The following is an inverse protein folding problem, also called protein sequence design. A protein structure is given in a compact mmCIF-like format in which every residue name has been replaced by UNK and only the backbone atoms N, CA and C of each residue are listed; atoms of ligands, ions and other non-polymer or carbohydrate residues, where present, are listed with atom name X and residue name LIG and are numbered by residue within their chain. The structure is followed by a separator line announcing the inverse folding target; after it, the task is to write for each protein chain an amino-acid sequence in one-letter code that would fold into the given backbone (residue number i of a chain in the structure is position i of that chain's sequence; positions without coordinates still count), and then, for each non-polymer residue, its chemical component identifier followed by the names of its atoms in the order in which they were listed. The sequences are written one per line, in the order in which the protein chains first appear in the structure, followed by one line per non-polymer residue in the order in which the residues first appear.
data_IF_084637713673
#
_entry.id   IF_084637713673
#
_cell.length_a   1.000
_cell.length_b   1.000
_cell.length_c   1.000
_cell.angle_alpha   90.00
_cell.angle_beta   90.00
_cell.angle_gamma   90.00
#
_symmetry.space_group_name_H-M   'P 1'
#
loop_
_entity.id
_entity.type
_entity.pdbx_description
1 polymer ?
#
# COMPACT_ATOMS: atom_id res chain seq x y z
N UNK A 1 19.07 47.82 13.49
CA UNK A 1 17.57 46.76 13.87
C UNK A 1 17.87 45.69 12.34
N UNK A 2 18.37 45.75 11.40
CA UNK A 2 18.05 44.67 10.33
C UNK A 2 18.77 44.02 10.54
N UNK A 3 19.70 43.59 11.06
CA UNK A 3 21.19 42.34 11.46
C UNK A 3 20.30 41.31 12.60
N UNK A 4 19.92 41.95 13.44
CA UNK A 4 19.45 41.41 14.43
C UNK A 4 18.42 40.54 14.02
N UNK A 5 17.24 41.18 12.83
CA UNK A 5 16.26 40.41 12.15
C UNK A 5 16.75 38.58 11.60
N UNK A 6 17.53 39.48 10.40
CA UNK A 6 18.31 38.74 9.93
C UNK A 6 18.26 37.06 10.51
N UNK A 7 19.78 37.41 11.96
CA UNK A 7 19.97 36.27 12.57
C UNK A 7 18.97 35.58 12.73
N UNK A 8 17.85 36.21 13.53
CA UNK A 8 16.58 35.65 13.70
C UNK A 8 15.93 34.74 13.41
N UNK A 9 15.94 35.25 12.15
CA UNK A 9 15.16 34.39 10.89
C UNK A 9 15.68 33.44 10.79
N UNK A 10 17.50 33.39 10.42
CA UNK A 10 18.08 32.41 10.09
C UNK A 10 17.87 31.39 10.97
N UNK A 11 18.14 31.58 12.56
CA UNK A 11 17.92 30.59 13.40
C UNK A 11 16.51 30.23 13.53
N UNK A 12 15.52 30.48 13.28
CA UNK A 12 13.96 29.75 13.24
C UNK A 12 13.93 29.00 11.95
N UNK A 13 14.68 29.34 10.76
CA UNK A 13 14.72 28.26 9.91
C UNK A 13 15.54 26.79 9.70
N UNK A 14 16.61 27.16 10.32
CA UNK A 14 17.21 25.77 10.80
C UNK A 14 16.76 25.10 11.99
N UNK A 15 15.97 25.74 12.99
CA UNK A 15 15.20 24.52 13.82
C UNK A 15 13.86 24.27 13.01
N UNK A 16 13.46 25.24 12.18
CA UNK A 16 12.49 24.71 11.45
C UNK A 16 12.75 23.17 10.50
N UNK A 17 13.79 23.54 9.73
CA UNK A 17 14.68 22.24 8.90
C UNK A 17 15.45 21.06 9.70
N UNK A 18 15.87 21.26 11.22
CA UNK A 18 16.20 19.99 11.96
C UNK A 18 14.73 19.73 12.84
N UNK A 19 13.72 20.57 12.94
CA UNK A 19 12.33 19.37 12.96
C UNK A 19 11.74 18.60 12.14
N UNK A 20 12.07 19.10 11.04
CA UNK A 20 11.80 18.48 9.60
C UNK A 20 12.83 17.14 9.14
N UNK A 21 14.07 17.30 9.70
CA UNK A 21 14.80 16.16 9.53
C UNK A 21 14.84 15.40 10.43
N UNK A 22 14.54 15.49 11.65
CA UNK A 22 14.08 14.93 12.69
C UNK A 22 13.14 14.03 12.56
N UNK A 23 11.93 14.68 11.92
CA UNK A 23 10.93 13.67 11.94
C UNK A 23 10.76 12.87 11.03
N UNK A 24 10.86 12.98 9.70
CA UNK A 24 11.82 12.42 8.39
C UNK A 24 12.87 11.09 9.11
N UNK A 25 13.23 11.46 10.13
CA UNK A 25 14.63 10.45 10.13
C UNK A 25 13.67 9.44 11.33
N UNK A 26 12.75 9.68 12.40
CA UNK A 26 12.24 8.90 13.02
C UNK A 26 10.83 8.22 12.55
N UNK A 27 10.28 9.03 11.27
CA UNK A 27 9.76 7.97 10.86
C UNK A 27 10.18 6.74 10.15
N UNK A 28 11.07 7.14 9.46
CA UNK A 28 11.49 5.90 8.60
C UNK A 28 12.38 5.04 9.39
N UNK A 29 12.80 5.18 10.79
CA UNK A 29 13.08 4.42 12.06
C UNK A 29 12.68 3.47 11.77
N UNK A 30 10.97 4.22 12.14
CA UNK A 30 9.91 3.51 12.85
C UNK A 30 9.66 2.32 11.64
N UNK A 31 9.57 2.94 11.08
CA UNK A 31 9.08 1.81 9.13
C UNK A 31 10.31 0.56 9.29
N UNK A 32 11.59 0.91 9.58
CA UNK A 32 12.69 0.10 9.12
C UNK A 32 12.52 -0.32 10.29
N UNK A 33 12.28 -0.10 11.62
CA UNK A 33 12.67 -1.19 12.87
C UNK A 33 11.14 -2.18 12.80
N UNK A 34 10.31 -1.37 12.63
CA UNK A 34 8.90 -2.63 12.52
C UNK A 34 9.23 -3.47 11.24
N UNK A 35 9.63 -3.47 9.72
CA UNK A 35 9.91 -4.10 9.15
C UNK A 35 11.30 -4.96 9.27
N UNK A 36 12.37 -4.67 10.06
CA UNK A 36 13.23 -6.01 10.63
C UNK A 36 12.38 -6.18 11.32
N UNK A 37 11.61 -5.75 12.57
CA UNK A 37 11.24 -7.07 13.18
C UNK A 37 10.39 -8.01 12.74
N UNK A 38 9.52 -7.68 11.85
CA UNK A 38 9.08 -8.47 10.98
C UNK A 38 9.74 -9.66 10.32
N UNK A 39 10.67 -9.48 9.48
CA UNK A 39 11.69 -10.12 8.82
C UNK A 39 12.44 -11.35 9.78
N UNK A 40 12.32 -10.98 11.36
CA UNK A 40 12.98 -11.95 11.94
C UNK A 40 11.50 -13.06 12.15
N UNK A 41 10.43 -12.43 12.52
CA UNK A 41 9.60 -13.17 13.35
C UNK A 41 8.69 -13.76 11.98
N UNK A 42 9.12 -13.40 10.77
CA UNK A 42 8.42 -14.13 9.38
C UNK A 42 9.52 -15.32 9.24
N UNK A 43 10.97 -15.34 9.52
CA UNK A 43 11.42 -16.29 9.14
C UNK A 43 11.67 -17.32 10.43
N UNK A 44 11.16 -16.93 11.62
CA UNK A 44 10.86 -18.45 12.82
C UNK A 44 9.59 -18.91 12.51
N UNK A 45 8.23 -18.46 11.58
CA UNK A 45 6.90 -18.79 11.28
C UNK A 45 6.76 -18.87 10.33
N UNK A 46 7.82 -19.25 9.24
CA UNK A 46 7.28 -18.93 7.37
C UNK A 46 6.23 -19.88 7.03
N UNK A 47 6.03 -21.14 7.74
CA UNK A 47 5.29 -21.58 7.30
C UNK A 47 3.85 -21.65 7.94
N UNK A 48 3.31 -20.68 9.10
CA UNK A 48 2.17 -19.76 9.38
C UNK A 48 1.32 -18.67 8.94
N UNK A 49 3.10 -18.07 8.69
CA UNK A 49 2.27 -17.20 7.15
C UNK A 49 2.27 -16.73 5.78
N UNK A 50 2.70 -18.26 5.54
CA UNK A 50 2.09 -18.28 4.10
C UNK A 50 1.03 -19.01 4.18
N UNK A 51 0.29 -19.74 5.09
CA UNK A 51 -0.43 -20.51 5.33
C UNK A 51 -1.93 -19.45 5.10
N UNK A 52 -1.60 -18.14 6.09
CA UNK A 52 -2.43 -16.71 6.15
C UNK A 52 -2.61 -16.52 5.11
N UNK A 53 -1.95 -15.86 4.08
CA UNK A 53 -1.04 -15.28 2.76
C UNK A 53 -1.91 -15.83 2.19
N UNK A 54 -1.24 -17.06 1.75
CA UNK A 54 -2.47 -18.03 0.93
C UNK A 54 -4.07 -18.08 1.20
N UNK A 55 -4.44 -18.23 2.52
CA UNK A 55 -5.92 -18.61 2.37
C UNK A 55 -6.23 -17.14 2.29
N UNK A 56 -5.83 -15.52 2.62
CA UNK A 56 -6.19 -14.90 2.68
C UNK A 56 -6.99 -14.49 0.64
N UNK A 57 -5.61 -14.22 0.38
CA UNK A 57 -4.93 -14.42 -1.36
C UNK A 57 -6.42 -15.25 -2.06
N UNK A 58 -6.34 -16.92 -1.69
CA UNK A 58 -7.10 -17.32 -2.48
C UNK A 58 -8.58 -16.94 -2.22
N UNK A 59 -8.74 -17.24 -1.21
CA UNK A 59 -10.32 -16.00 -0.78
C UNK A 59 -10.78 -14.73 -2.08
N UNK A 60 -9.77 -13.78 -2.10
CA UNK A 60 -9.81 -12.91 -2.86
C UNK A 60 -9.92 -13.32 -3.71
N UNK A 61 -8.69 -14.05 -4.36
CA UNK A 61 -8.81 -14.83 -5.90
C UNK A 61 -9.80 -15.17 -6.33
N UNK A 62 -10.67 -16.05 -5.64
CA UNK A 62 -11.91 -17.16 -5.77
C UNK A 62 -13.37 -16.31 -5.74
N UNK A 63 -13.39 -14.95 -5.70
CA UNK A 63 -14.22 -14.14 -5.53
C UNK A 63 -14.83 -14.04 -7.33
N UNK A 64 -16.13 -13.95 -7.14
CA UNK A 64 -16.72 -13.66 -8.56
C UNK A 64 -16.53 -11.56 -9.52
N UNK A 65 -16.26 -11.90 -10.06
CA UNK A 65 -15.83 -10.33 -10.73
C UNK A 65 -17.41 -9.84 -11.20
N UNK A 66 -17.70 -8.95 -10.86
CA UNK A 66 -18.34 -7.99 -10.99
C UNK A 66 -18.15 -7.63 -12.64
N UNK A 67 -18.82 -7.70 -13.70
CA UNK A 67 -18.60 -6.59 -14.89
C UNK A 67 -18.64 -5.32 -14.90
N UNK A 68 -17.61 -4.65 -15.21
CA UNK A 68 -17.27 -3.59 -15.15
C UNK A 68 -16.96 -2.67 -14.07
N UNK A 69 -16.68 -3.42 -12.84
CA UNK A 69 -16.06 -3.25 -11.89
C UNK A 69 -14.10 -3.00 -11.60
N UNK A 70 -14.31 -1.82 -11.73
CA UNK A 70 -12.17 -1.48 -11.66
C UNK A 70 -11.74 -2.18 -9.98
N UNK A 71 -12.27 -1.95 -9.35
CA UNK A 71 -11.82 -2.91 -7.43
C UNK A 71 -13.18 -2.95 -7.20
N UNK A 72 -12.58 -4.24 -6.48
CA UNK A 72 -13.69 -5.40 -5.86
C UNK A 72 -13.30 -4.89 -4.02
N UNK A 73 -14.25 -4.86 -3.78
CA UNK A 73 -13.81 -4.81 -1.71
C UNK A 73 -14.42 -6.49 -1.19
N UNK A 74 -13.46 -6.94 -0.47
CA UNK A 74 -14.26 -8.24 -0.12
C UNK A 74 -13.95 -7.76 1.58
N UNK A 75 -15.08 -8.15 2.05
CA UNK A 75 -15.24 -8.47 3.36
C UNK A 75 -16.22 -9.20 3.92
N UNK A 76 -14.94 -10.46 4.10
CA UNK A 76 -15.79 -11.52 4.97
C UNK A 76 -16.04 -11.14 6.93
N UNK A 77 -17.38 -10.72 7.00
CA UNK A 77 -18.23 -10.78 7.97
C UNK A 77 -17.16 -9.86 9.16
N UNK A 78 -16.03 -9.32 8.79
CA UNK A 78 -15.36 -8.48 10.01
C UNK A 78 -15.96 -7.41 10.83
N UNK A 79 -15.99 -7.30 11.84
CA UNK A 79 -16.76 -6.29 12.76
C UNK A 79 -15.55 -4.59 12.03
N UNK A 80 -14.58 -5.30 12.37
CA UNK A 80 -13.51 -4.49 11.46
C UNK A 80 -13.31 -3.25 9.99
N UNK A 81 -14.34 -3.30 9.27
CA UNK A 81 -14.19 -2.85 8.09
C UNK A 81 -15.29 -1.58 8.75
N UNK A 82 -13.75 -0.81 8.64
CA UNK A 82 -14.64 0.78 9.48
C UNK A 82 -14.85 1.70 7.97
N UNK A 83 -14.59 3.36 8.33
CA UNK A 83 -14.57 3.90 7.52
C UNK A 83 -12.77 3.94 7.39
N UNK A 84 -11.70 3.11 7.92
CA UNK A 84 -10.20 3.43 7.38
C UNK A 84 -10.48 1.83 6.34
N UNK A 85 -11.17 0.87 6.38
CA UNK A 85 -10.58 0.15 5.11
C UNK A 85 -11.46 0.65 4.09
N UNK A 86 -13.22 1.22 4.05
CA UNK A 86 -12.97 2.57 3.54
C UNK A 86 -12.40 3.00 2.58
N UNK A 87 -11.81 3.44 3.54
CA UNK A 87 -10.64 4.79 2.85
C UNK A 87 -9.02 3.88 2.27
N UNK A 88 -9.04 2.83 2.32
CA UNK A 88 -8.12 2.08 1.43
C UNK A 88 -8.71 1.76 0.38
N UNK A 89 -9.65 1.11 0.58
CA UNK A 89 -10.20 0.18 -0.96
C UNK A 89 -10.56 1.85 -2.15
N UNK A 90 -10.85 3.18 -1.46
CA UNK A 90 -10.91 4.15 -2.39
C UNK A 90 -9.59 4.56 -2.30
N UNK A 91 -8.64 4.68 -1.87
CA UNK A 91 -7.13 5.06 -2.16
C UNK A 91 -6.83 3.93 -3.65
N UNK A 92 -6.94 2.63 -3.12
CA UNK A 92 -6.55 1.74 -4.18
C UNK A 92 -7.68 2.27 -5.78
N UNK A 93 -8.54 2.51 -5.09
CA UNK A 93 -9.54 3.15 -6.35
C UNK A 93 -8.96 3.82 -7.21
N UNK A 94 -8.66 5.13 -6.34
CA UNK A 94 -8.21 6.45 -6.59
C UNK A 94 -7.04 6.00 -8.07
N UNK A 95 -5.71 5.15 -7.30
CA UNK A 95 -4.23 4.57 -8.20
C UNK A 95 -4.78 3.89 -9.28
N UNK A 96 -5.93 2.88 -9.18
CA UNK A 96 -6.69 2.12 -10.38
C UNK A 96 -7.13 2.46 -10.90
N UNK A 97 -8.09 3.70 -10.93
CA UNK A 97 -9.28 4.74 -11.61
C UNK A 97 -8.51 5.69 -12.17
N UNK A 98 -7.12 6.14 -11.46
CA UNK A 98 -6.28 6.81 -12.52
C UNK A 98 -5.67 6.35 -13.81
N UNK A 99 -5.50 4.95 -14.10
CA UNK A 99 -5.64 3.89 -14.80
C UNK A 99 -5.95 3.87 -15.79
N UNK A 100 -6.46 4.91 -16.48
CA UNK A 100 -5.94 5.55 -17.99
C UNK A 100 -4.77 4.61 -18.05
N UNK A 101 -3.59 5.02 -16.89
CA UNK A 101 -1.86 4.32 -17.06
C UNK A 101 -1.83 3.21 -17.51
N UNK A 102 -2.86 2.61 -18.00
CA UNK A 102 -3.00 1.04 -18.34
C UNK A 102 -2.54 1.01 -19.87
N UNK A 103 -2.58 2.48 -20.32
CA UNK A 103 -2.16 2.94 -21.88
C UNK A 103 -1.03 3.36 -22.15
N UNK A 104 -0.22 3.30 -20.68
CA UNK A 104 1.38 3.70 -21.10
C UNK A 104 2.25 2.13 -20.62
N UNK A 105 1.73 1.23 -19.43
CA UNK A 105 2.40 -0.20 -19.41
C UNK A 105 2.11 -1.59 -19.90
N UNK A 106 0.95 -1.01 -21.34
CA UNK A 106 0.21 -2.69 -22.25
C UNK A 106 -0.32 -3.17 -20.90
N UNK A 107 -0.62 -3.38 -19.13
CA UNK A 107 -0.82 -4.03 -18.65
C UNK A 107 -2.38 -4.24 -18.78
N UNK A 108 -3.08 -5.11 -19.06
CA UNK A 108 -4.80 -5.44 -18.69
C UNK A 108 -4.63 -4.81 -17.49
N UNK A 109 -5.95 -3.49 -17.29
CA UNK A 109 -6.07 -3.08 -15.71
C UNK A 109 -7.30 -4.31 -15.67
N UNK A 110 -6.72 -5.30 -14.73
CA UNK A 110 -7.46 -6.14 -14.25
C UNK A 110 -8.63 -5.76 -13.11
N UNK A 111 -9.64 -6.16 -12.87
CA UNK A 111 -10.15 -5.77 -11.41
C UNK A 111 -9.56 -6.55 -10.22
N UNK A 112 -9.40 -5.31 -9.27
CA UNK A 112 -8.17 -5.50 -8.19
C UNK A 112 -9.13 -5.62 -6.70
N UNK A 113 -8.82 -6.64 -6.12
CA UNK A 113 -9.65 -7.29 -5.54
C UNK A 113 -9.13 -6.59 -3.97
N UNK A 114 -9.19 -6.19 -3.19
CA UNK A 114 -8.93 -5.34 -2.19
C UNK A 114 -10.11 -5.86 -0.79
N UNK A 115 -8.90 -6.57 0.01
CA UNK A 115 -9.60 -7.22 1.45
C UNK A 115 -8.32 -6.44 2.34
N UNK A 116 -9.15 -6.94 3.98
CA UNK A 116 -8.41 -6.86 4.94
C UNK A 116 -8.55 -8.43 6.10
N UNK A 117 -7.62 -8.67 6.41
CA UNK A 117 -7.42 -9.54 7.06
C UNK A 117 -6.64 -9.76 8.40
N UNK A 118 -7.02 -10.60 9.45
CA UNK A 118 -6.06 -10.41 10.96
C UNK A 118 -5.51 -11.44 10.79
N UNK A 119 -4.27 -10.79 10.29
CA UNK A 119 -2.86 -11.19 10.48
C UNK A 119 -2.31 -10.78 11.65
N UNK A 120 -1.02 -11.92 11.89
CA UNK A 120 -0.10 -11.71 12.88
C UNK A 120 0.86 -10.67 12.13
N UNK A 121 1.12 -10.22 11.28
CA UNK A 121 1.70 -9.48 11.20
C UNK A 121 1.39 -7.73 10.57
N UNK A 122 1.99 -7.02 10.31
CA UNK A 122 1.93 -5.71 9.82
C UNK A 122 2.16 -5.26 8.08
N UNK A 123 1.58 -4.86 7.82
CA UNK A 123 1.75 -4.60 5.89
C UNK A 123 0.73 -4.93 4.96
N UNK A 124 0.90 -5.00 4.10
CA UNK A 124 0.32 -5.14 2.68
C UNK A 124 0.72 -6.55 1.96
N UNK A 125 0.20 -7.24 1.04
CA UNK A 125 0.61 -7.96 0.04
C UNK A 125 -0.32 -8.23 -1.04
N UNK A 126 0.42 -7.43 -2.21
CA UNK A 126 -0.07 -7.92 -3.50
C UNK A 126 0.06 -9.28 -3.91
N UNK A 127 -0.69 -9.69 -5.36
CA UNK A 127 -0.82 -10.84 -5.77
C UNK A 127 -1.38 -10.29 -7.19
N UNK A 128 -0.52 -10.52 -8.40
CA UNK A 128 -1.13 -11.11 -9.57
C UNK A 128 -1.20 -12.33 -10.24
N UNK A 129 -1.99 -12.80 -10.43
CA UNK A 129 -1.88 -14.44 -11.68
C UNK A 129 -2.25 -14.32 -12.85
N UNK A 130 -1.41 -14.20 -14.03
CA UNK A 130 -0.97 -14.41 -15.09
C UNK A 130 -2.01 -15.79 -15.54
N UNK A 131 -3.19 -15.68 -16.35
CA UNK A 131 -4.01 -16.60 -16.88
C UNK A 131 -3.44 -18.15 -17.36
N UNK A 132 -2.70 -17.47 -18.00
CA UNK A 132 -1.65 -18.59 -18.92
C UNK A 132 -0.83 -20.29 -18.06
N UNK A 133 -0.99 -19.31 -16.62
CA UNK A 133 -0.04 -20.53 -15.83
C UNK A 133 -1.30 -21.26 -15.48
N UNK A 134 -3.13 -21.24 -15.15
CA UNK A 134 -3.54 -22.02 -14.69
C UNK A 134 -4.81 -21.85 -15.14
N UNK A 135 -5.46 -22.03 -16.67
CA UNK A 135 -6.55 -22.38 -17.01
C UNK A 135 -8.02 -21.18 -16.46
N UNK A 136 -7.23 -20.10 -15.66
CA UNK A 136 -8.13 -18.58 -15.16
C UNK A 136 -8.01 -17.67 -15.89
N UNK A 137 -9.12 -16.93 -15.78
CA UNK A 137 -8.75 -15.26 -16.20
C UNK A 137 -7.22 -15.07 -15.69
N UNK A 138 -6.99 -13.92 -15.65
CA UNK A 138 -5.89 -13.01 -14.66
C UNK A 138 -6.61 -12.46 -13.91
N UNK A 139 -5.82 -12.08 -12.65
CA UNK A 139 -6.72 -11.46 -11.66
C UNK A 139 -5.42 -10.93 -10.96
N UNK A 140 -6.31 -9.84 -9.78
CA UNK A 140 -5.57 -9.30 -8.89
C UNK A 140 -5.90 -8.80 -7.82
N UNK A 141 -5.22 -8.72 -7.01
CA UNK A 141 -5.97 -8.83 -5.38
C UNK A 141 -4.59 -8.58 -4.34
N UNK A 142 -5.24 -7.44 -3.48
CA UNK A 142 -4.30 -6.71 -1.99
C UNK A 142 -5.20 -7.45 -0.83
N UNK A 143 -4.30 -7.91 -0.19
CA UNK A 143 -4.68 -7.92 1.45
C UNK A 143 -4.05 -7.31 1.88
N UNK A 144 -4.92 -6.22 2.88
CA UNK A 144 -4.13 -5.56 4.08
C UNK A 144 -4.50 -6.27 5.48
N UNK A 145 -3.05 -6.16 6.20
CA UNK A 145 -3.50 -6.62 7.73
C UNK A 145 -4.43 -5.70 8.66
N UNK A 146 -5.12 -6.24 9.34
CA UNK A 146 -6.35 -5.28 9.87
C UNK A 146 -5.88 -4.06 10.77
N UNK A 147 -4.33 -4.75 11.34
CA UNK A 147 -3.17 -3.58 12.05
C UNK A 147 -3.13 -2.38 11.61
N UNK A 148 -3.03 -2.24 10.31
CA UNK A 148 -3.08 -1.35 9.07
C UNK A 148 -4.36 -0.35 9.55
N UNK A 149 -5.43 -0.40 10.03
CA UNK A 149 -6.72 0.07 10.36
C UNK A 149 -6.30 1.26 11.63
N UNK A 150 -4.84 0.66 12.74
CA UNK A 150 -4.62 1.90 13.33
C UNK A 150 -3.85 3.03 13.30
N UNK A 151 -2.74 3.04 11.93
CA UNK A 151 -2.44 3.86 10.95
C UNK A 151 -2.90 5.19 10.54
N UNK A 152 -1.82 6.21 11.29
CA UNK A 152 -1.87 7.46 10.20
C UNK A 152 -2.32 6.93 8.72
N UNK A 153 -3.20 8.02 8.63
CA UNK A 153 -3.09 8.93 6.67
C UNK A 153 -2.14 8.74 5.96
N UNK A 154 -1.06 9.44 6.61
CA UNK A 154 0.12 9.06 5.45
C UNK A 154 1.23 7.49 5.67
N UNK A 155 1.00 6.56 6.86
CA UNK A 155 1.16 5.60 6.90
C UNK A 155 0.43 4.61 5.40
N UNK A 156 -1.18 4.40 5.81
CA UNK A 156 -2.14 4.16 5.07
C UNK A 156 -1.70 4.49 3.50
N UNK A 157 -1.66 5.53 3.44
CA UNK A 157 -1.27 6.09 1.81
C UNK A 157 0.16 5.35 0.83
N UNK A 158 0.89 5.61 2.33
CA UNK A 158 2.24 4.79 1.92
C UNK A 158 2.56 3.49 1.41
N UNK A 159 1.90 2.88 2.40
CA UNK A 159 1.37 1.05 2.27
C UNK A 159 0.34 0.77 0.69
N UNK A 160 -0.40 1.69 0.66
CA UNK A 160 -1.51 1.31 -0.81
C UNK A 160 -0.38 1.87 -1.76
N UNK A 161 0.04 2.70 -1.65
CA UNK A 161 1.15 3.54 -2.93
C UNK A 161 2.14 1.94 -3.29
N UNK A 162 2.64 1.19 -2.20
CA UNK A 162 3.47 0.38 -2.16
C UNK A 162 2.62 -1.60 -2.75
N UNK A 163 2.01 -1.45 -2.09
CA UNK A 163 0.94 -2.53 -3.01
C UNK A 163 0.57 -2.56 -4.13
N UNK A 164 0.19 -1.21 -4.53
CA UNK A 164 -0.38 -0.65 -5.90
C UNK A 164 0.79 -1.31 -6.65
N UNK A 165 1.93 -0.88 -6.20
CA UNK A 165 3.44 -0.57 -7.02
C UNK A 165 3.61 -1.93 -8.08
N UNK A 166 3.60 -3.44 -6.49
CA UNK A 166 3.53 -4.44 -6.66
C UNK A 166 2.41 -5.05 -7.88
N UNK A 167 1.61 -4.79 -8.42
CA UNK A 167 0.74 -5.07 -9.34
C UNK A 167 1.00 -4.57 -10.34
N UNK A 168 1.65 -3.79 -10.23
CA UNK A 168 2.52 -2.71 -11.63
C UNK A 168 3.22 -3.14 -12.18
N UNK A 169 4.09 -4.11 -11.08
CA UNK A 169 5.21 -4.72 -11.37
C UNK A 169 5.32 -6.07 -12.32
N UNK A 170 5.18 -6.19 -13.08
CA UNK A 170 4.93 -7.77 -13.79
C UNK A 170 5.70 -8.81 -13.72
N UNK A 171 6.84 -8.58 -12.65
CA UNK A 171 7.41 -9.37 -12.30
C UNK A 171 7.34 -9.52 -10.86
N UNK A 172 6.26 -10.96 -10.38
CA UNK A 172 6.11 -10.86 -8.74
C UNK A 172 6.63 -11.98 -7.99
N UNK A 173 7.55 -11.26 -7.55
CA UNK A 173 8.50 -11.10 -6.24
C UNK A 173 8.32 -9.84 -5.56
N UNK A 174 7.42 -10.41 -4.23
CA UNK A 174 7.08 -8.78 -2.95
C UNK A 174 8.43 -8.68 -2.56
N UNK A 175 9.47 -9.10 -2.81
CA UNK A 175 10.95 -8.83 -2.05
C UNK A 175 11.69 -7.97 -2.79
N UNK A 176 11.49 -7.85 -3.84
CA UNK A 176 12.54 -7.54 -5.56
C UNK A 176 11.90 -5.85 -5.38
N UNK A 177 12.65 -4.79 -5.02
CA UNK A 177 12.07 -3.43 -5.41
C UNK A 177 13.33 -3.30 -6.30
N UNK A 178 13.34 -3.25 -7.58
CA UNK A 178 14.02 -2.64 -8.52
C UNK A 178 13.84 -0.98 -9.32
N UNK A 179 14.33 -0.73 -10.14
CA UNK A 179 13.81 0.64 -10.54
C UNK A 179 12.29 1.15 -10.85
N UNK A 180 11.91 -0.22 -11.86
CA UNK A 180 10.65 -0.05 -12.15
C UNK A 180 9.44 -0.17 -10.71
N UNK A 181 9.87 -0.61 -9.94
CA UNK A 181 9.21 -0.74 -8.41
C UNK A 181 9.58 1.13 -8.20
N UNK A 182 9.99 1.57 -7.85
CA UNK A 182 10.66 2.82 -7.40
C UNK A 182 9.89 3.85 -8.44
N UNK A 183 9.73 3.83 -9.85
CA UNK A 183 8.90 4.53 -10.01
C UNK A 183 7.69 4.51 -10.39
N UNK A 184 6.70 3.35 -10.10
CA UNK A 184 5.60 3.11 -10.03
C UNK A 184 5.14 3.16 -8.23
N UNK A 185 6.12 3.18 -7.69
CA UNK A 185 5.69 3.39 -6.21
C UNK A 185 5.55 5.42 -6.35
N UNK A 186 6.44 5.95 -6.90
CA UNK A 186 6.23 7.40 -7.01
C UNK A 186 5.54 7.59 -7.21
N UNK A 187 4.67 7.02 -8.66
CA UNK A 187 3.72 7.63 -9.41
C UNK A 187 2.42 7.32 -8.30
N UNK A 188 2.21 6.42 -8.03
CA UNK A 188 1.03 5.99 -7.18
C UNK A 188 1.28 7.15 -5.52
N UNK A 189 2.40 7.40 -5.04
CA UNK A 189 1.86 8.00 -4.41
C UNK A 189 2.03 9.56 -4.63
N UNK A 190 2.25 10.41 -6.01
CA UNK A 190 1.86 11.10 -6.62
C UNK A 190 0.08 11.80 -7.00
N UNK A 191 -0.35 10.30 -7.09
CA UNK A 191 -1.98 10.34 -7.42
C UNK A 191 -2.38 10.81 -6.03
N UNK A 192 -1.80 9.86 -4.93
CA UNK A 192 -2.64 9.89 -3.52
C UNK A 192 -2.51 11.37 -3.48
N UNK A 193 -1.23 12.14 -3.44
CA UNK A 193 -1.19 13.30 -2.67
C UNK A 193 -1.91 14.42 -3.54
N UNK A 194 -1.91 14.01 -4.82
CA UNK A 194 -2.63 14.88 -5.72
C UNK A 194 -4.06 15.10 -5.91
N UNK A 195 -4.89 14.13 -5.02
CA UNK A 195 -6.30 13.46 -5.04
C UNK A 195 -6.69 13.06 -3.56
N UNK A 196 -6.92 13.96 -2.50
CA UNK A 196 -7.02 14.00 -1.31
C UNK A 196 -8.34 13.67 -1.25
N UNK A 197 -8.93 12.62 -0.77
CA UNK A 197 -10.07 12.18 0.18
C UNK A 197 -9.96 12.50 1.60
N UNK A 198 -11.35 12.84 2.20
CA UNK A 198 -11.19 12.65 3.59
C UNK A 198 -10.96 11.54 4.71
N UNK A 199 -10.17 11.67 5.66
CA UNK A 199 -9.60 10.78 6.56
C UNK A 199 -10.71 10.31 7.64
N UNK A 200 -11.12 9.11 7.52
CA UNK A 200 -11.88 8.58 8.80
C UNK A 200 -11.35 9.11 9.97
N UNK A 201 -11.90 10.07 10.96
CA UNK A 201 -11.74 10.21 12.50
C UNK A 201 -11.60 8.85 13.48
#
# INVERSE_FOLDING_TARGET
MDEYRTVLINILLICLLLGALGYSLKKNLTFSLRSQGFKKIRKEREDEFIAVEDFALNTLMNMDIPKDTEVIAYQPNNFFWNGRAEYIVRRVEQIMSTAHFCLICNVSCLPVRVGTYPMKWYGGIAMREDGEKHSKEDRSSIVFAINVMGDTRQEIDDLVSHECAHLLVCDIKSDVHGEEFKFYYAACKDILLNSPIDFPK
#
